data_IF_193984478718
#
_entry.id   IF_193984478718
#
_cell.length_a   1.000
_cell.length_b   1.000
_cell.length_c   1.000
_cell.angle_alpha   90.00
_cell.angle_beta   90.00
_cell.angle_gamma   90.00
#
_symmetry.space_group_name_H-M   'P 1'
#
loop_
_entity.id
_entity.type
_entity.pdbx_description
1 polymer ?
#
# COMPACT_ATOMS: atom_id res chain seq x y z
N UNK A 1 -24.67 -15.85 11.22
CA UNK A 1 -23.98 -16.72 10.04
C UNK A 1 -22.93 -17.54 10.34
N UNK A 2 -22.19 -17.82 9.71
CA UNK A 2 -21.02 -18.18 9.83
C UNK A 2 -20.47 -18.68 8.07
N UNK A 3 -19.27 -17.57 8.03
CA UNK A 3 -18.32 -17.55 6.77
C UNK A 3 -16.90 -17.71 6.51
N UNK A 4 -16.32 -18.89 5.35
CA UNK A 4 -15.28 -18.37 5.66
C UNK A 4 -15.18 -18.39 3.94
N UNK A 5 -13.44 -17.46 3.92
CA UNK A 5 -12.87 -16.83 3.20
C UNK A 5 -11.53 -17.40 3.17
N UNK A 6 -11.01 -18.07 1.40
CA UNK A 6 -9.32 -18.71 1.54
C UNK A 6 -9.54 -18.10 0.19
N UNK A 7 -7.84 -17.32 0.42
CA UNK A 7 -7.25 -17.07 -1.11
C UNK A 7 -6.13 -17.24 -0.72
N UNK A 8 -5.18 -17.98 -2.20
CA UNK A 8 -4.37 -18.54 -2.09
C UNK A 8 -3.34 -18.26 -3.61
N UNK A 9 -2.35 -17.50 -3.66
CA UNK A 9 -1.44 -17.12 -4.42
C UNK A 9 -0.10 -17.77 -5.18
N UNK A 10 0.18 -18.28 -6.33
CA UNK A 10 1.60 -18.74 -6.42
C UNK A 10 2.08 -17.94 -7.80
N UNK A 11 3.22 -17.61 -7.50
CA UNK A 11 3.95 -16.53 -8.17
C UNK A 11 5.38 -17.63 -8.81
N UNK A 12 5.15 -18.23 -10.04
CA UNK A 12 6.55 -18.30 -10.87
C UNK A 12 7.46 -17.31 -10.67
N UNK A 13 8.53 -17.22 -10.67
CA UNK A 13 9.55 -15.77 -10.60
C UNK A 13 10.85 -16.65 -11.80
N UNK A 14 11.49 -15.77 -13.29
CA UNK A 14 12.26 -16.02 -13.43
C UNK A 14 13.33 -14.79 -13.52
N UNK A 15 14.43 -15.31 -12.61
CA UNK A 15 15.37 -14.13 -12.57
C UNK A 15 16.72 -14.16 -13.22
N UNK A 16 16.59 -13.60 -14.35
CA UNK A 16 18.24 -13.66 -14.99
C UNK A 16 19.04 -12.23 -14.70
N UNK A 17 20.60 -12.63 -13.89
CA UNK A 17 21.30 -11.91 -13.41
C UNK A 17 21.08 -11.45 -12.17
N UNK A 18 21.77 -10.92 -11.50
CA UNK A 18 22.07 -10.11 -9.83
C UNK A 18 21.03 -9.45 -9.32
N UNK A 19 19.93 -9.29 -10.29
CA UNK A 19 18.97 -8.02 -10.04
C UNK A 19 17.95 -8.59 -8.57
N UNK A 20 18.25 -9.84 -7.74
CA UNK A 20 17.77 -9.86 -7.16
C UNK A 20 17.11 -8.88 -5.79
N UNK A 21 18.10 -7.84 -5.60
CA UNK A 21 18.01 -7.05 -4.96
C UNK A 21 17.29 -6.11 -5.38
N UNK A 22 17.12 -5.57 -6.61
CA UNK A 22 15.92 -4.48 -6.95
C UNK A 22 14.70 -5.37 -7.48
N UNK A 23 14.23 -6.84 -7.29
CA UNK A 23 13.23 -7.18 -7.39
C UNK A 23 12.82 -7.01 -6.30
N UNK A 24 12.63 -6.93 -5.36
CA UNK A 24 11.81 -6.23 -4.00
C UNK A 24 10.80 -5.63 -4.30
N UNK A 25 9.54 -5.94 -4.29
CA UNK A 25 8.41 -5.40 -4.66
C UNK A 25 7.93 -5.89 -6.25
N UNK A 26 8.39 -7.43 -6.24
CA UNK A 26 7.33 -8.08 -7.67
C UNK A 26 7.01 -9.11 -6.98
N UNK A 27 6.82 -9.62 -6.00
CA UNK A 27 6.20 -10.86 -5.59
C UNK A 27 5.24 -10.05 -3.94
N UNK A 28 4.13 -10.91 -4.34
CA UNK A 28 3.75 -10.62 -2.32
C UNK A 28 4.71 -10.51 -1.36
N UNK A 29 4.61 -9.03 -1.15
CA UNK A 29 5.26 -8.79 0.14
C UNK A 29 4.83 -9.34 1.49
N UNK A 30 5.85 -9.83 2.50
CA UNK A 30 5.55 -10.63 3.67
C UNK A 30 4.97 -9.78 4.37
N UNK A 31 3.75 -9.75 4.60
CA UNK A 31 3.43 -8.48 6.18
C UNK A 31 4.01 -9.18 7.15
N UNK A 32 4.70 -8.11 8.03
CA UNK A 32 5.05 -8.54 9.56
C UNK A 32 4.07 -9.63 9.86
N UNK A 33 2.69 -9.24 9.88
CA UNK A 33 1.54 -9.32 10.97
C UNK A 33 0.98 -10.85 10.23
N UNK A 34 1.72 -11.76 10.91
CA UNK A 34 1.76 -13.05 10.81
C UNK A 34 2.08 -13.87 11.49
N UNK A 35 1.13 -14.68 12.11
CA UNK A 35 1.62 -15.54 13.47
C UNK A 35 2.09 -16.73 12.90
N UNK A 36 1.90 -17.50 11.94
CA UNK A 36 3.31 -18.01 12.22
C UNK A 36 2.48 -18.31 10.24
N UNK A 37 3.28 -18.04 9.57
CA UNK A 37 3.36 -18.22 7.94
C UNK A 37 4.12 -19.23 7.05
N UNK A 38 3.67 -19.39 6.07
CA UNK A 38 3.85 -20.56 5.11
C UNK A 38 5.15 -20.35 4.52
N UNK A 39 6.64 -21.02 4.50
CA UNK A 39 7.56 -20.63 3.76
C UNK A 39 7.35 -20.10 2.55
N UNK A 40 7.59 -18.97 1.99
CA UNK A 40 7.52 -18.17 0.69
C UNK A 40 7.75 -19.14 -0.76
N UNK A 41 8.69 -20.12 -0.36
CA UNK A 41 9.30 -20.54 -1.52
C UNK A 41 8.88 -21.95 -1.44
N UNK A 42 7.70 -22.32 -2.41
CA UNK A 42 7.63 -23.82 -2.94
C UNK A 42 9.06 -24.38 -3.90
N UNK A 43 9.49 -23.46 -4.44
CA UNK A 43 10.55 -24.05 -5.54
C UNK A 43 11.59 -22.77 -5.33
N UNK A 44 12.91 -22.60 -4.90
CA UNK A 44 13.73 -21.63 -4.84
C UNK A 44 14.72 -21.98 -5.67
N UNK A 45 15.14 -20.97 -5.93
CA UNK A 45 16.56 -21.06 -7.01
C UNK A 45 17.58 -22.37 -6.76
N UNK A 46 17.10 -23.36 -7.18
CA UNK A 46 19.16 -24.09 -7.14
C UNK A 46 20.16 -23.80 -6.84
N UNK A 47 21.02 -24.39 -6.90
CA UNK A 47 22.63 -23.92 -6.97
C UNK A 47 22.83 -23.28 -8.76
N UNK A 48 22.83 -22.36 -8.62
CA UNK A 48 22.68 -21.51 -9.78
C UNK A 48 21.41 -21.35 -10.83
N UNK A 49 20.62 -21.64 -10.56
CA UNK A 49 19.19 -21.58 -10.33
C UNK A 49 18.57 -20.06 -10.99
N UNK A 50 18.32 -19.63 -11.63
CA UNK A 50 17.14 -18.55 -12.13
C UNK A 50 15.84 -18.94 -12.06
N UNK A 51 15.34 -19.88 -11.78
CA UNK A 51 14.09 -20.19 -11.30
C UNK A 51 13.46 -20.44 -10.11
N UNK A 52 12.60 -19.71 -9.60
CA UNK A 52 11.91 -19.74 -8.41
C UNK A 52 10.32 -19.85 -8.28
N UNK A 53 9.57 -20.42 -7.19
CA UNK A 53 8.32 -20.47 -7.29
C UNK A 53 7.93 -20.13 -5.97
N UNK A 54 7.16 -18.89 -5.95
CA UNK A 54 6.53 -18.29 -4.53
C UNK A 54 4.77 -18.80 -4.05
N UNK A 55 4.97 -19.31 -3.14
CA UNK A 55 3.39 -18.68 -2.62
C UNK A 55 2.91 -17.69 -1.73
N UNK A 56 1.82 -17.90 -1.52
CA UNK A 56 1.46 -16.57 -0.44
C UNK A 56 -0.11 -17.31 -0.16
N UNK A 57 -0.32 -17.55 1.03
CA UNK A 57 -1.49 -17.70 1.72
C UNK A 57 -2.42 -15.77 2.23
N UNK A 58 -2.67 -15.43 1.24
CA UNK A 58 -3.37 -14.20 1.13
C UNK A 58 -4.41 -13.95 2.27
N UNK A 59 -5.26 -14.69 2.49
CA UNK A 59 -7.00 -14.31 2.89
C UNK A 59 -7.10 -16.09 3.38
N UNK A 60 -7.61 -16.38 4.90
CA UNK A 60 -7.92 -17.26 5.49
C UNK A 60 -8.95 -16.71 6.36
N UNK A 61 -9.74 -16.06 6.60
CA UNK A 61 -10.84 -15.61 7.54
C UNK A 61 -12.51 -16.16 7.68
N UNK A 62 -12.53 -16.71 8.57
CA UNK A 62 -13.62 -16.81 9.30
C UNK A 62 -14.35 -15.68 9.89
N UNK A 63 -15.66 -15.32 9.21
CA UNK A 63 -16.57 -14.51 10.09
C UNK A 63 -18.30 -15.02 10.53
N UNK A 64 -18.01 -14.51 12.04
CA UNK A 64 -19.01 -14.56 12.80
C UNK A 64 -20.14 -13.47 12.56
N UNK A 65 -21.24 -13.61 11.62
CA UNK A 65 -22.24 -12.60 11.99
C UNK A 65 -23.50 -12.79 12.70
N UNK A 66 -23.36 -11.54 13.94
CA UNK A 66 -24.07 -11.66 14.99
C UNK A 66 -25.46 -10.29 14.52
N UNK A 67 -26.61 -10.39 15.70
CA UNK A 67 -27.24 -9.30 15.10
C UNK A 67 -27.03 -7.63 15.52
N UNK A 68 -25.80 -7.74 16.29
CA UNK A 68 -25.55 -6.21 16.71
C UNK A 68 -23.54 -6.21 16.42
N UNK A 69 -22.91 -7.10 15.61
CA UNK A 69 -21.91 -7.53 15.22
C UNK A 69 -20.88 -8.34 14.78
N UNK A 70 -19.83 -8.45 14.15
CA UNK A 70 -19.27 -8.84 13.11
C UNK A 70 -18.10 -9.18 13.69
N UNK A 71 -17.96 -10.90 13.57
CA UNK A 71 -16.35 -11.30 14.73
C UNK A 71 -15.25 -12.23 13.81
N UNK A 72 -14.39 -11.50 13.08
CA UNK A 72 -13.92 -11.86 11.91
C UNK A 72 -12.29 -12.35 12.64
N UNK A 73 -12.06 -13.78 11.91
CA UNK A 73 -10.57 -14.07 12.56
C UNK A 73 -9.74 -14.71 11.73
N UNK A 74 -8.56 -14.63 11.79
CA UNK A 74 -7.84 -15.33 10.55
C UNK A 74 -7.04 -14.04 9.64
N UNK A 75 -6.60 -14.59 8.84
CA UNK A 75 -5.77 -13.80 7.81
C UNK A 75 -6.61 -12.84 7.01
N UNK A 76 -6.62 -11.57 7.02
CA UNK A 76 -7.53 -11.00 5.99
C UNK A 76 -7.06 -9.55 5.91
N UNK A 77 -7.50 -9.21 4.69
CA UNK A 77 -7.06 -8.05 3.92
C UNK A 77 -7.37 -6.31 5.00
N UNK A 78 -6.46 -5.98 4.99
CA UNK A 78 -6.98 -4.50 6.12
C UNK A 78 -6.26 -2.96 5.47
N UNK A 79 -7.54 -2.25 5.05
CA UNK A 79 -6.87 -0.96 4.79
C UNK A 79 -7.60 0.14 5.66
N UNK A 80 -7.22 1.28 5.75
CA UNK A 80 -7.46 2.36 6.44
C UNK A 80 -8.42 3.47 5.20
N UNK A 81 -6.83 4.32 4.52
CA UNK A 81 -7.04 5.24 4.10
C UNK A 81 -8.17 5.43 2.65
N UNK A 82 -8.66 6.34 2.64
CA UNK A 82 -9.64 6.41 1.93
C UNK A 82 -8.73 7.15 0.38
N UNK A 83 -7.33 7.50 0.66
CA UNK A 83 -6.06 8.05 -0.69
C UNK A 83 -6.19 7.07 -1.61
N UNK A 84 -6.08 8.08 -2.75
CA UNK A 84 -5.77 6.95 -4.03
C UNK A 84 -4.55 6.24 -4.56
N UNK A 85 -3.43 6.52 -4.22
CA UNK A 85 -2.02 6.69 -4.30
C UNK A 85 -1.14 6.58 -3.18
N UNK A 86 -1.30 7.31 -2.12
CA UNK A 86 -0.95 6.94 -0.95
C UNK A 86 -1.31 7.17 -0.07
N UNK A 87 -1.32 6.38 0.99
CA UNK A 87 -2.36 6.39 1.85
C UNK A 87 -1.49 6.21 3.41
N UNK A 88 -1.78 7.74 4.23
CA UNK A 88 -1.09 7.78 5.05
C UNK A 88 -1.10 7.05 6.77
N UNK A 89 -2.56 6.44 6.64
CA UNK A 89 -2.62 5.85 7.83
C UNK A 89 -2.73 4.29 7.42
N UNK A 90 -2.61 3.21 6.40
CA UNK A 90 -2.17 2.13 5.91
C UNK A 90 -0.94 1.70 6.65
N UNK A 91 -0.40 1.50 7.64
CA UNK A 91 0.64 1.15 8.23
C UNK A 91 0.85 -0.21 8.69
N UNK A 92 -0.14 -0.83 8.54
CA UNK A 92 -0.50 -2.55 9.09
C UNK A 92 -0.13 -3.39 7.58
N UNK A 93 -0.49 -2.56 6.51
CA UNK A 93 -0.69 -3.60 5.48
C UNK A 93 -0.22 -2.50 3.94
N UNK A 94 0.49 -1.64 3.93
CA UNK A 94 0.77 -0.44 3.05
C UNK A 94 0.77 -1.23 1.34
N UNK A 95 0.07 -0.08 0.51
CA UNK A 95 0.59 -0.41 -0.92
C UNK A 95 1.63 0.44 -0.90
N UNK A 96 2.78 -0.15 -1.87
CA UNK A 96 4.10 0.06 -2.69
C UNK A 96 3.51 1.06 -4.11
N UNK A 97 4.24 2.27 -4.36
CA UNK A 97 3.70 3.08 -5.60
C UNK A 97 4.53 2.17 -6.68
N UNK A 98 4.97 1.25 -6.31
CA UNK A 98 5.67 0.21 -7.75
C UNK A 98 5.10 -1.22 -7.46
N UNK A 99 4.34 -1.02 -6.53
CA UNK A 99 3.41 -2.69 -6.85
C UNK A 99 2.74 -2.86 -7.71
N UNK A 100 3.11 -4.15 -8.32
CA UNK A 100 2.03 -4.48 -9.63
C UNK A 100 0.71 -5.42 -9.48
N UNK A 101 0.36 -5.83 -8.61
CA UNK A 101 -0.42 -6.39 -7.91
C UNK A 101 -0.80 -5.27 -6.60
N UNK A 102 -1.73 -4.49 -7.12
CA UNK A 102 -3.08 -3.99 -6.23
C UNK A 102 -4.06 -3.74 -6.17
N UNK A 103 -4.84 -5.28 -6.65
CA UNK A 103 -5.80 -5.84 -6.66
C UNK A 103 -5.94 -6.53 -4.97
N UNK A 104 -5.21 -7.11 -4.79
CA UNK A 104 -5.30 -7.88 -3.70
C UNK A 104 -4.05 -7.37 -2.70
N UNK A 105 -4.75 -6.86 -1.59
CA UNK A 105 -3.91 -6.70 -0.45
C UNK A 105 -3.33 -7.75 0.72
N UNK A 106 -1.70 -7.56 0.87
CA UNK A 106 -1.15 -8.45 1.69
C UNK A 106 -1.82 -8.69 3.10
N UNK A 107 -2.52 -9.94 3.16
CA UNK A 107 -3.37 -10.28 4.37
C UNK A 107 -2.65 -9.84 5.90
N UNK A 108 -3.63 -9.60 6.54
CA UNK A 108 -2.61 -9.85 8.19
C UNK A 108 -3.93 -10.78 8.84
N UNK A 109 -3.06 -11.54 9.98
CA UNK A 109 -3.53 -12.01 10.67
C UNK A 109 -3.94 -11.26 11.86
N UNK A 110 -5.28 -10.95 11.93
CA UNK A 110 -5.82 -10.04 13.21
C UNK A 110 -7.30 -11.48 13.71
N UNK A 111 -7.91 -10.57 14.87
CA UNK A 111 -9.26 -10.66 15.77
C UNK A 111 -10.32 -9.86 15.67
N UNK A 112 -10.97 -9.55 14.67
CA UNK A 112 -11.54 -8.20 14.46
C UNK A 112 -12.98 -8.12 15.29
N UNK A 113 -13.49 -7.12 15.30
CA UNK A 113 -14.67 -6.97 16.01
C UNK A 113 -15.64 -5.68 15.56
N UNK A 114 -16.27 -5.53 14.70
CA UNK A 114 -16.81 -4.82 14.14
C UNK A 114 -18.80 -4.70 14.20
N UNK A 115 -18.84 -3.47 14.60
CA UNK A 115 -19.82 -2.94 15.26
C UNK A 115 -20.54 -1.88 14.34
N UNK A 116 -21.84 -2.51 13.65
CA UNK A 116 -22.34 -1.65 12.81
C UNK A 116 -23.19 -0.39 14.21
N UNK A 117 -23.04 0.76 14.01
CA UNK A 117 -23.75 2.23 14.78
C UNK A 117 -25.28 2.69 13.60
N UNK A 118 -24.98 1.86 12.36
CA UNK A 118 -26.45 2.48 11.83
C UNK A 118 -26.03 1.84 10.60
N UNK A 119 -26.22 2.84 9.23
CA UNK A 119 -26.26 2.18 8.01
C UNK A 119 -24.83 2.42 7.49
N UNK A 120 -24.61 3.39 7.80
CA UNK A 120 -23.23 4.06 7.27
C UNK A 120 -22.15 4.56 8.29
N UNK A 121 -22.26 3.97 9.65
CA UNK A 121 -21.57 4.53 10.54
C UNK A 121 -21.03 2.57 11.53
N UNK A 122 -19.92 2.84 11.67
CA UNK A 122 -19.28 1.56 12.41
C UNK A 122 -18.30 1.84 13.38
N UNK A 123 -17.60 0.85 14.61
CA UNK A 123 -16.89 0.56 15.18
C UNK A 123 -15.96 -0.18 14.92
N UNK A 124 -14.58 0.09 14.18
CA UNK A 124 -13.96 -1.70 14.01
C UNK A 124 -13.11 -1.44 15.05
N UNK A 125 -12.55 -3.02 15.96
CA UNK A 125 -11.45 -2.67 16.75
C UNK A 125 -10.51 -4.12 16.51
N UNK A 126 -9.57 -3.67 16.57
CA UNK A 126 -8.90 -5.02 15.34
C UNK A 126 -7.53 -5.31 16.65
N UNK A 127 -6.97 -6.71 17.29
CA UNK A 127 -5.61 -7.45 17.78
C UNK A 127 -5.29 -8.13 16.19
N UNK A 128 -3.87 -7.75 16.21
CA UNK A 128 -2.91 -8.00 14.89
C UNK A 128 -2.24 -8.87 15.63
N UNK A 129 -1.78 -10.31 15.25
CA UNK A 129 -0.79 -10.70 15.63
C UNK A 129 0.32 -10.78 15.04
N UNK A 130 1.93 -10.18 15.19
CA UNK A 130 3.01 -10.94 14.27
C UNK A 130 3.78 -11.94 15.07
N UNK A 131 4.42 -11.79 14.13
CA UNK A 131 5.75 -13.37 14.57
C UNK A 131 5.39 -13.71 15.95
N UNK A 132 4.68 -15.01 15.87
CA UNK A 132 4.55 -15.97 16.81
C UNK A 132 3.63 -15.05 18.41
N UNK A 133 3.06 -14.41 17.90
CA UNK A 133 2.35 -13.14 18.34
C UNK A 133 3.11 -12.73 19.70
N UNK A 134 4.23 -12.36 19.30
CA UNK A 134 5.20 -11.27 20.16
C UNK A 134 4.63 -9.95 20.42
N UNK A 135 4.48 -9.65 21.49
CA UNK A 135 3.96 -8.08 21.68
C UNK A 135 4.50 -7.11 21.10
N UNK A 136 5.86 -7.35 20.59
CA UNK A 136 6.88 -6.37 19.91
C UNK A 136 6.28 -6.30 18.31
N UNK A 137 6.24 -7.24 18.24
CA UNK A 137 6.01 -7.35 16.07
C UNK A 137 4.18 -7.39 15.98
N UNK A 138 3.64 -7.41 17.39
CA UNK A 138 2.16 -7.55 17.42
C UNK A 138 1.30 -5.79 17.08
N UNK A 139 0.43 -5.72 17.02
CA UNK A 139 -0.79 -4.36 16.84
C UNK A 139 -1.85 -4.69 17.39
N UNK A 140 -2.30 -3.26 17.14
CA UNK A 140 -3.77 -3.10 17.95
C UNK A 140 -4.42 -1.76 17.44
N UNK A 141 -5.44 -1.82 16.69
CA UNK A 141 -6.31 -0.58 16.45
C UNK A 141 -8.14 -0.55 16.96
N UNK A 142 -8.48 0.80 16.90
CA UNK A 142 -9.56 1.10 17.25
C UNK A 142 -10.06 2.18 15.95
N UNK A 143 -11.03 1.93 15.20
CA UNK A 143 -11.26 2.54 14.24
C UNK A 143 -12.74 3.08 14.40
N UNK A 144 -13.57 4.66 14.01
CA UNK A 144 -14.52 4.87 14.38
C UNK A 144 -14.77 5.19 12.72
N UNK A 145 -15.85 4.90 11.99
CA UNK A 145 -16.23 5.53 10.72
C UNK A 145 -17.70 6.05 10.81
N UNK A 146 -17.87 6.91 10.55
CA UNK A 146 -19.67 7.53 10.57
C UNK A 146 -19.55 8.87 9.10
N UNK A 147 -20.86 8.83 8.55
CA UNK A 147 -21.15 9.37 7.21
C UNK A 147 -22.12 10.72 7.96
N UNK A 148 -21.83 12.25 7.42
CA UNK A 148 -22.18 13.08 7.78
C UNK A 148 -22.36 13.87 6.80
N UNK A 149 -23.54 14.14 6.64
CA UNK A 149 -24.00 15.78 5.12
C UNK A 149 -22.99 15.25 4.29
N UNK A 150 -23.24 13.58 3.71
CA UNK A 150 -22.18 13.10 2.23
C UNK A 150 -21.34 13.18 2.62
N UNK A 151 -20.48 13.42 3.38
CA UNK A 151 -19.03 13.17 3.86
C UNK A 151 -18.57 11.94 4.25
N UNK A 152 -18.09 10.81 4.28
CA UNK A 152 -17.62 9.85 5.36
C UNK A 152 -16.16 10.25 6.04
N UNK A 153 -16.27 10.41 6.99
CA UNK A 153 -15.47 10.76 7.87
C UNK A 153 -14.78 9.62 9.36
N UNK A 154 -13.56 9.55 9.16
CA UNK A 154 -12.90 8.33 10.12
C UNK A 154 -12.27 8.89 10.93
N UNK A 155 -12.18 8.38 11.89
CA UNK A 155 -10.91 8.13 13.03
C UNK A 155 -10.47 6.84 13.61
N UNK A 156 -8.88 6.98 13.56
CA UNK A 156 -8.17 5.59 13.69
C UNK A 156 -7.17 6.15 14.83
N UNK A 157 -6.90 5.00 16.00
CA UNK A 157 -5.86 5.13 16.55
C UNK A 157 -5.10 3.45 16.43
N UNK A 158 -4.31 3.60 16.32
CA UNK A 158 -3.41 2.35 16.27
C UNK A 158 -1.80 2.28 17.26
N UNK A 159 -2.01 1.37 17.63
CA UNK A 159 -0.83 1.00 18.50
C UNK A 159 0.17 0.02 17.32
N UNK A 160 1.69 -0.18 17.07
CA UNK A 160 2.05 -0.96 16.40
C UNK A 160 3.52 -1.07 16.77
N UNK A 161 4.16 -2.24 16.47
CA UNK A 161 5.88 -2.21 16.68
C UNK A 161 6.43 -0.80 17.48
N UNK A 162 5.95 -0.58 18.90
CA UNK A 162 6.66 0.58 19.49
C UNK A 162 6.00 1.77 19.51
N UNK A 163 5.12 2.17 18.62
CA UNK A 163 4.63 3.55 17.98
C UNK A 163 2.87 3.55 17.81
N UNK A 164 2.56 4.60 18.22
CA UNK A 164 1.24 5.15 18.35
C UNK A 164 0.90 6.05 17.44
N UNK A 165 -0.16 5.91 16.47
CA UNK A 165 -0.49 6.46 15.23
C UNK A 165 -1.98 6.80 15.46
N UNK A 166 -2.19 8.54 15.20
CA UNK A 166 -3.72 8.74 15.18
C UNK A 166 -3.60 9.34 13.52
N UNK A 167 -4.92 8.84 13.15
CA UNK A 167 -5.16 9.22 11.90
C UNK A 167 -7.05 9.69 11.63
N UNK A 168 -6.91 10.73 10.76
CA UNK A 168 -8.24 11.24 10.73
C UNK A 168 -8.48 11.03 9.02
N UNK A 169 -9.52 10.63 8.44
CA UNK A 169 -9.73 10.40 7.26
C UNK A 169 -11.17 11.21 6.55
N UNK A 170 -11.53 12.16 5.65
CA UNK A 170 -12.37 12.72 5.17
C UNK A 170 -12.68 12.20 3.84
N UNK A 171 -13.79 11.58 3.02
CA UNK A 171 -13.92 11.81 1.77
C UNK A 171 -15.70 11.96 1.74
N UNK A 172 -15.85 12.55 0.11
CA UNK A 172 -16.88 12.53 -0.02
C UNK A 172 -16.86 13.42 -1.51
N UNK A 173 -18.31 13.52 -2.41
CA UNK A 173 -18.17 14.39 -3.33
C UNK A 173 -18.54 15.81 -3.60
N UNK A 174 -18.16 16.08 -4.31
CA UNK A 174 -18.41 18.06 -4.53
C UNK A 174 -18.40 18.54 -6.23
N UNK A 175 -19.54 18.83 -6.38
CA UNK A 175 -20.28 18.65 -8.28
C UNK A 175 -19.45 18.26 -9.08
N UNK A 176 -19.79 16.54 -8.64
CA UNK A 176 -19.05 15.67 -9.07
C UNK A 176 -17.67 15.30 -9.29
N UNK A 177 -16.91 15.74 -8.38
CA UNK A 177 -15.74 15.17 -8.50
C UNK A 177 -15.68 14.88 -6.61
N UNK A 178 -15.40 13.51 -6.73
CA UNK A 178 -14.70 13.29 -5.42
C UNK A 178 -13.17 13.67 -4.78
N UNK A 179 -13.13 14.12 -3.27
CA UNK A 179 -12.49 14.95 -2.64
C UNK A 179 -11.77 14.13 -1.56
N UNK A 180 -10.94 13.87 -1.75
CA UNK A 180 -10.12 13.38 -0.23
C UNK A 180 -9.17 14.18 0.81
N UNK A 181 -8.86 13.46 2.05
CA UNK A 181 -8.07 14.13 2.84
C UNK A 181 -7.70 13.03 4.06
N UNK A 182 -7.00 12.96 3.84
CA UNK A 182 -6.05 11.45 4.81
C UNK A 182 -4.91 12.30 5.51
N UNK A 183 -4.67 12.27 6.95
CA UNK A 183 -3.21 12.54 8.39
C UNK A 183 -3.42 11.52 9.21
N UNK A 184 -2.02 11.18 9.51
CA UNK A 184 -1.70 10.57 10.44
C UNK A 184 -0.19 10.93 11.03
N UNK A 185 -0.79 11.16 12.52
CA UNK A 185 0.33 11.86 13.17
C UNK A 185 0.97 10.19 13.88
N UNK A 186 2.39 9.94 14.25
CA UNK A 186 2.73 9.17 14.77
C UNK A 186 3.55 9.31 15.64
N UNK A 187 3.36 9.03 17.28
CA UNK A 187 4.66 9.36 18.15
C UNK A 187 5.34 8.07 17.77
N UNK A 188 6.53 8.70 17.71
CA UNK A 188 7.71 6.95 17.50
C UNK A 188 8.27 6.99 19.07
N UNK A 189 8.64 5.44 18.99
CA UNK A 189 9.16 5.26 20.00
C UNK A 189 8.02 5.53 21.36
N UNK A 190 6.84 5.77 21.33
CA UNK A 190 6.67 6.16 22.52
C UNK A 190 5.68 4.89 23.66
N UNK A 191 5.86 3.53 22.78
CA UNK A 191 5.71 2.63 23.54
C UNK A 191 6.92 1.35 23.86
N UNK A 192 8.09 2.03 23.76
CA UNK A 192 9.37 1.56 24.06
C UNK A 192 10.31 2.32 24.90
N UNK A 193 10.40 1.60 26.32
CA UNK A 193 11.60 2.61 27.52
C UNK A 193 13.22 2.85 26.14
N UNK A 194 13.14 4.54 26.71
CA UNK A 194 14.65 4.63 25.96
C UNK A 194 14.81 5.05 24.68
N UNK A 195 13.77 5.03 23.91
CA UNK A 195 13.96 5.52 22.48
C UNK A 195 13.55 7.16 22.55
N UNK A 196 14.71 8.04 21.51
CA UNK A 196 14.10 9.09 21.61
C UNK A 196 13.68 9.36 20.46
N UNK A 197 12.70 8.95 19.39
CA UNK A 197 12.64 9.16 18.02
C UNK A 197 11.93 9.92 17.95
N UNK A 198 12.05 11.05 16.47
CA UNK A 198 11.00 12.27 16.41
C UNK A 198 9.91 11.52 15.18
N UNK A 199 9.23 12.15 16.34
CA UNK A 199 7.28 12.03 15.73
C UNK A 199 7.57 12.67 14.50
N UNK A 200 6.51 12.28 13.52
CA UNK A 200 6.13 12.96 12.14
C UNK A 200 4.79 12.78 12.21
N UNK A 201 4.22 13.65 11.02
CA UNK A 201 2.78 13.66 10.16
C UNK A 201 2.99 13.23 8.57
N UNK A 202 2.22 12.75 8.16
CA UNK A 202 1.78 12.39 7.06
C UNK A 202 0.62 13.08 6.73
N UNK A 203 0.15 12.98 5.33
CA UNK A 203 -0.94 13.70 4.77
C UNK A 203 -1.18 13.61 3.54
N UNK A 204 -2.28 13.00 2.99
CA UNK A 204 -2.97 13.12 1.43
C UNK A 204 -3.90 13.84 1.29
N UNK A 205 -4.07 15.19 0.53
CA UNK A 205 -5.43 15.56 -0.03
C UNK A 205 -5.73 15.10 -1.90
N UNK A 206 -6.31 15.14 -2.05
CA UNK A 206 -6.75 15.19 -3.41
C UNK A 206 -8.11 14.80 -4.17
N UNK A 207 -8.48 14.92 -5.60
CA UNK A 207 -9.45 15.04 -6.00
C UNK A 207 -9.43 14.02 -7.15
N UNK A 208 -10.93 13.70 -7.43
CA UNK A 208 -10.66 12.62 -8.60
C UNK A 208 -12.46 13.36 -9.13
N UNK A 209 -12.06 13.09 -10.67
CA UNK A 209 -13.24 13.26 -11.79
C UNK A 209 -13.31 12.20 -12.81
N UNK A 210 -14.41 11.75 -13.03
CA UNK A 210 -14.27 11.39 -14.38
C UNK A 210 -15.12 12.28 -15.47
N UNK A 211 -14.31 12.71 -16.55
CA UNK A 211 -14.71 13.38 -17.89
C UNK A 211 -15.34 12.35 -18.60
N UNK A 212 -16.69 12.94 -19.16
CA UNK A 212 -17.66 12.30 -20.03
C UNK A 212 -17.11 12.35 -21.60
N UNK A 213 -16.02 11.85 -21.38
CA UNK A 213 -15.12 11.45 -23.06
C UNK A 213 -15.20 9.92 -23.22
N UNK A 214 -16.28 9.83 -24.82
CA UNK A 214 -16.27 8.76 -25.04
C UNK A 214 -16.85 7.68 -23.97
N UNK A 215 -15.53 6.93 -23.52
CA UNK A 215 -15.85 6.14 -22.88
C UNK A 215 -15.62 6.22 -21.40
N UNK A 216 -15.78 7.44 -21.23
CA UNK A 216 -14.99 8.03 -19.66
C UNK A 216 -13.27 8.37 -19.78
N UNK A 217 -13.31 9.13 -19.56
CA UNK A 217 -12.07 9.80 -18.86
C UNK A 217 -11.91 9.79 -17.42
N UNK A 218 -10.77 8.85 -16.01
CA UNK A 218 -10.96 9.31 -15.07
C UNK A 218 -9.35 9.83 -14.83
N UNK A 219 -9.63 10.89 -13.61
CA UNK A 219 -8.44 11.76 -14.10
C UNK A 219 -8.26 11.91 -11.88
N UNK A 220 -6.95 11.69 -12.00
CA UNK A 220 -6.82 12.14 -9.71
C UNK A 220 -6.04 13.18 -10.25
N UNK A 221 -5.73 13.74 -9.02
CA UNK A 221 -4.68 14.70 -8.45
C UNK A 221 -4.54 14.54 -6.82
N UNK A 222 -3.25 14.26 -6.54
CA UNK A 222 -3.41 13.81 -4.98
C UNK A 222 -1.82 14.78 -4.71
N UNK A 223 -1.99 15.33 -3.65
CA UNK A 223 -0.66 15.87 -3.18
C UNK A 223 -0.56 15.28 -1.43
N UNK A 224 1.00 14.55 -1.22
CA UNK A 224 1.29 13.75 -0.11
C UNK A 224 2.28 14.68 0.60
N UNK A 225 2.05 14.94 1.90
CA UNK A 225 3.45 15.64 2.06
C UNK A 225 3.82 13.97 3.34
N UNK A 226 4.98 13.93 3.71
CA UNK A 226 5.57 13.13 4.12
C UNK A 226 6.61 13.85 4.99
N UNK A 227 6.11 14.16 6.25
CA UNK A 227 7.12 14.33 7.71
C UNK A 227 8.62 13.51 7.70
N UNK A 228 8.84 12.25 7.86
CA UNK A 228 9.50 11.57 8.29
C UNK A 228 10.40 11.74 6.72
N UNK A 229 10.15 12.48 6.05
CA UNK A 229 11.11 12.79 4.54
C UNK A 229 12.44 13.83 4.78
N UNK A 230 13.55 13.29 4.08
CA UNK A 230 14.75 14.14 4.38
C UNK A 230 14.38 15.15 2.62
N UNK A 231 14.94 16.45 2.91
CA UNK A 231 14.66 17.54 2.10
C UNK A 231 16.16 16.99 1.47
N UNK A 232 17.39 16.59 1.51
CA UNK A 232 18.82 16.63 0.80
C UNK A 232 18.53 14.59 0.67
N UNK A 233 18.39 14.50 -0.20
CA UNK A 233 18.46 12.74 -1.07
C UNK A 233 19.82 12.04 -0.59
N UNK A 234 20.74 12.75 0.03
CA UNK A 234 22.32 12.01 0.32
C UNK A 234 21.86 12.20 1.63
N UNK A 235 21.13 12.09 2.55
CA UNK A 235 20.76 11.65 3.85
C UNK A 235 19.81 10.50 4.19
N UNK A 236 19.12 10.79 2.99
CA UNK A 236 17.80 9.62 3.02
C UNK A 236 17.89 8.61 3.22
N UNK A 237 19.00 7.75 2.44
CA UNK A 237 19.47 6.39 2.54
C UNK A 237 19.59 5.81 4.00
N UNK A 238 20.95 6.67 5.25
CA UNK A 238 21.01 6.64 6.00
C UNK A 238 19.58 6.51 7.25
N UNK A 239 18.97 7.38 6.75
CA UNK A 239 17.67 7.63 7.48
C UNK A 239 16.67 6.76 7.23
N UNK A 240 16.56 6.13 5.72
CA UNK A 240 15.86 5.03 6.00
C UNK A 240 15.97 3.89 6.69
N UNK A 241 17.30 3.53 7.19
CA UNK A 241 17.93 2.16 7.51
C UNK A 241 17.29 2.42 9.00
N UNK A 242 17.27 3.92 9.64
CA UNK A 242 17.43 3.73 10.95
C UNK A 242 16.34 4.50 11.58
N UNK A 243 15.83 4.84 10.73
CA UNK A 243 14.28 5.45 11.37
C UNK A 243 13.23 4.23 10.98
N UNK A 244 12.10 4.73 12.66
CA UNK A 244 11.12 4.35 12.78
C UNK A 244 10.27 4.16 11.58
N UNK A 245 10.05 4.93 11.10
CA UNK A 245 9.11 5.84 10.07
C UNK A 245 9.63 4.91 8.84
N UNK A 246 10.36 4.26 8.77
CA UNK A 246 11.10 3.50 7.31
C UNK A 246 11.18 1.88 7.79
N UNK A 247 11.82 1.73 9.09
CA UNK A 247 11.86 0.39 9.12
C UNK A 247 10.17 0.00 9.44
N UNK A 248 9.43 0.37 10.35
CA UNK A 248 8.18 -0.02 10.98
C UNK A 248 7.00 0.58 10.98
N UNK A 249 7.02 1.92 9.96
CA UNK A 249 5.78 2.69 9.98
C UNK A 249 5.33 2.98 8.43
N UNK A 250 6.05 1.53 7.69
CA UNK A 250 5.37 1.51 6.59
C UNK A 250 6.13 2.73 5.60
N UNK A 251 7.15 3.92 5.46
CA UNK A 251 7.06 4.75 4.86
C UNK A 251 7.64 4.45 3.82
N UNK A 252 7.64 4.24 2.39
CA UNK A 252 8.60 3.95 1.51
C UNK A 252 9.24 5.12 0.80
N UNK A 253 8.55 6.62 0.54
CA UNK A 253 9.06 7.53 -0.16
C UNK A 253 9.87 8.76 0.94
N UNK A 254 11.17 9.04 -0.01
CA UNK A 254 12.32 9.37 0.84
C UNK A 254 12.01 11.05 1.05
N UNK A 255 11.55 11.52 0.14
CA UNK A 255 11.44 13.19 0.12
C UNK A 255 10.32 13.72 1.20
N UNK A 256 10.16 15.03 1.48
CA UNK A 256 8.97 15.45 2.05
C UNK A 256 7.59 15.72 0.98
N UNK A 257 7.53 16.09 0.04
CA UNK A 257 6.82 16.58 -0.85
C UNK A 257 6.45 15.95 -2.05
N UNK A 258 5.00 16.04 -1.99
CA UNK A 258 4.74 14.94 -3.35
C UNK A 258 3.30 15.05 -3.72
N UNK A 259 3.77 15.36 -5.87
CA UNK A 259 2.43 15.56 -6.29
C UNK A 259 2.12 14.23 -7.01
N UNK A 260 0.86 13.58 -6.50
CA UNK A 260 1.04 12.66 -7.37
C UNK A 260 -0.42 12.67 -8.97
N UNK A 261 -0.72 12.23 -9.83
CA UNK A 261 -1.46 12.23 -10.57
C UNK A 261 -1.63 11.07 -11.17
N UNK A 262 -3.06 10.61 -11.58
CA UNK A 262 -3.14 9.49 -12.20
C UNK A 262 -4.52 9.92 -13.03
N UNK A 263 -4.50 8.67 -14.70
CA UNK A 263 -4.93 8.85 -15.33
C UNK A 263 -5.72 7.40 -16.16
N UNK A 264 -7.11 7.18 -16.20
CA UNK A 264 -7.47 5.94 -17.03
C UNK A 264 -8.29 6.29 -17.78
N UNK A 265 -8.25 5.72 -18.98
CA UNK A 265 -9.05 5.58 -20.09
C UNK A 265 -9.26 4.02 -20.83
N UNK A 266 -10.87 3.55 -21.18
CA UNK A 266 -10.82 2.80 -22.28
C UNK A 266 -10.63 3.17 -23.59
N UNK A 267 -9.36 2.70 -24.23
CA UNK A 267 -9.02 2.92 -25.62
C UNK A 267 -9.45 2.56 -26.95
N UNK A 268 -9.92 1.43 -26.26
CA UNK A 268 -11.10 0.67 -26.81
C UNK A 268 -11.49 -0.08 -26.10
N UNK A 269 -12.44 -1.27 -26.98
CA UNK A 269 -13.29 -1.81 -26.48
C UNK A 269 -12.78 -3.15 -26.01
N UNK A 270 -12.22 -3.46 -24.53
CA UNK A 270 -11.61 -4.68 -24.48
C UNK A 270 -9.93 -4.09 -23.71
N UNK A 271 -9.75 -2.72 -24.25
CA UNK A 271 -8.43 -2.05 -24.09
C UNK A 271 -7.98 -1.12 -23.08
N UNK A 272 -8.20 -1.04 -21.67
CA UNK A 272 -7.92 -0.11 -20.46
C UNK A 272 -6.19 0.64 -20.76
N UNK A 273 -6.49 1.34 -20.40
CA UNK A 273 -5.35 2.56 -20.57
C UNK A 273 -5.05 3.62 -19.68
N UNK A 274 -3.90 3.29 -18.78
CA UNK A 274 -3.38 3.67 -17.31
C UNK A 274 -2.33 4.37 -17.50
N UNK A 275 -2.35 5.76 -16.34
CA UNK A 275 -0.65 6.62 -16.57
C UNK A 275 -0.77 6.75 -14.98
N UNK A 276 0.20 6.60 -14.25
CA UNK A 276 0.33 7.18 -13.23
C UNK A 276 1.75 7.93 -13.16
N UNK A 277 1.77 9.14 -12.64
CA UNK A 277 3.07 10.20 -12.06
C UNK A 277 3.16 10.23 -11.01
N UNK A 278 4.24 9.84 -10.13
CA UNK A 278 4.86 10.52 -8.85
C UNK A 278 5.64 11.22 -9.02
N UNK A 279 5.57 12.09 -8.66
CA UNK A 279 6.62 13.31 -8.52
C UNK A 279 7.45 14.11 -7.03
N UNK A 280 8.44 13.75 -6.43
CA UNK A 280 8.83 14.76 -5.65
C UNK A 280 9.10 16.10 -5.91
N UNK A 281 8.76 16.95 -5.66
CA UNK A 281 8.73 18.53 -5.49
C UNK A 281 10.25 19.45 -4.52
N UNK A 282 10.76 18.17 -3.76
CA UNK A 282 12.27 18.71 -3.85
C UNK A 282 13.36 18.41 -4.44
N UNK A 283 13.17 17.25 -4.81
CA UNK A 283 14.26 17.28 -6.10
C UNK A 283 14.11 16.88 -7.45
N UNK A 284 12.91 17.53 -7.93
CA UNK A 284 12.59 17.50 -9.21
C UNK A 284 13.02 15.82 -9.88
N UNK A 285 12.64 15.05 -9.37
CA UNK A 285 12.34 13.27 -9.84
C UNK A 285 11.20 13.00 -9.77
N UNK A 286 11.22 11.87 -10.46
CA UNK A 286 9.55 11.67 -10.86
C UNK A 286 9.38 9.83 -11.36
N UNK A 287 8.45 9.09 -10.53
CA UNK A 287 7.95 8.17 -11.21
C UNK A 287 7.15 8.00 -12.40
N UNK A 288 7.19 7.11 -13.33
CA UNK A 288 5.83 7.51 -14.09
C UNK A 288 5.43 5.97 -14.68
N UNK A 289 4.33 5.48 -14.88
CA UNK A 289 3.64 4.44 -14.72
C UNK A 289 2.53 4.44 -15.85
N UNK A 290 3.27 4.50 -16.82
CA UNK A 290 2.16 3.82 -18.09
C UNK A 290 2.00 2.43 -18.13
N UNK A 291 0.68 1.93 -18.40
CA UNK A 291 0.34 0.52 -18.27
C UNK A 291 -1.02 0.30 -19.34
N UNK A 292 -1.35 -0.69 -19.90
CA UNK A 292 -2.24 -1.12 -20.78
C UNK A 292 -2.88 -2.75 -20.33
N UNK A 293 -3.87 -2.73 -20.15
CA UNK A 293 -4.63 -4.29 -19.42
C UNK A 293 -5.62 -4.40 -21.30
N UNK A 294 -5.28 -6.08 -21.39
CA UNK A 294 -6.57 -6.17 -22.80
C UNK A 294 -6.88 -7.74 -22.01
N UNK A 295 -8.27 -7.60 -22.22
CA UNK A 295 -9.49 -8.17 -21.83
C UNK A 295 -9.44 -9.32 -23.35
N UNK A 296 -8.98 -10.35 -23.20
CA UNK A 296 -8.16 -11.60 -23.91
C UNK A 296 -9.70 -12.09 -24.06
N UNK A 297 -10.82 -12.66 -23.11
CA UNK A 297 -11.58 -13.58 -22.97
C UNK A 297 -12.11 -13.39 -21.90
N UNK A 298 -13.10 -13.69 -21.36
CA UNK A 298 -14.14 -13.93 -19.82
C UNK A 298 -13.07 -14.03 -18.96
N UNK A 299 -12.97 -13.11 -17.70
CA UNK A 299 -12.13 -13.72 -16.69
C UNK A 299 -10.65 -13.90 -17.09
N UNK A 300 -9.81 -13.52 -18.42
CA UNK A 300 -8.65 -13.66 -19.03
C UNK A 300 -8.09 -11.77 -19.16
N UNK A 301 -7.21 -11.12 -18.62
CA UNK A 301 -6.51 -10.41 -18.93
C UNK A 301 -5.21 -10.68 -19.06
N UNK A 302 -4.26 -9.63 -19.85
CA UNK A 302 -3.39 -9.39 -20.11
C UNK A 302 -2.81 -8.46 -19.84
N UNK A 303 -1.77 -7.79 -19.30
CA UNK A 303 -1.26 -6.88 -18.63
C UNK A 303 0.13 -6.16 -19.25
N UNK A 304 0.45 -5.11 -20.15
CA UNK A 304 1.63 -4.73 -20.16
C UNK A 304 1.94 -3.22 -19.56
N UNK A 305 3.32 -2.98 -18.65
CA UNK A 305 3.38 -1.66 -18.50
C UNK A 305 4.91 -1.39 -18.16
N UNK A 306 5.10 -0.40 -17.47
CA UNK A 306 6.55 -0.14 -16.92
C UNK A 306 6.28 0.73 -16.40
N UNK A 307 7.31 0.71 -15.50
CA UNK A 307 7.99 2.23 -13.91
C UNK A 307 9.06 2.37 -14.65
N UNK A 308 9.19 3.90 -15.39
CA UNK A 308 10.11 4.79 -15.80
C UNK A 308 10.46 5.26 -14.61
N UNK A 309 11.62 5.76 -14.78
CA UNK A 309 12.51 6.97 -13.43
C UNK A 309 12.82 7.81 -13.83
N UNK A 310 12.62 9.30 -13.80
CA UNK A 310 13.45 10.60 -13.47
C UNK A 310 13.78 10.95 -12.99
N UNK A 311 14.89 11.59 -13.11
CA UNK A 311 16.21 12.21 -12.22
C UNK A 311 17.11 12.29 -12.37
N UNK A 312 18.18 12.42 -11.51
CA UNK A 312 19.61 12.62 -11.02
C UNK A 312 20.24 10.90 -10.32
N UNK A 313 20.71 10.01 -11.37
CA UNK A 313 20.88 8.76 -10.53
C UNK A 313 22.16 9.16 -9.30
N UNK A 314 23.09 7.40 -9.17
CA UNK A 314 23.96 7.90 -8.32
C UNK A 314 25.39 8.56 -8.68
N UNK A 315 25.79 9.08 -8.11
CA UNK A 315 26.96 9.29 -7.92
C UNK A 315 28.04 8.08 -8.05
N UNK A 316 29.08 8.51 -8.23
CA UNK A 316 30.04 7.96 -8.71
C UNK A 316 30.64 6.45 -7.39
N UNK A 317 30.08 7.46 -6.22
CA UNK A 317 30.35 7.02 -5.20
C UNK A 317 28.83 6.02 -4.24
N UNK A 318 28.09 6.03 -4.99
CA UNK A 318 26.94 5.30 -5.13
C UNK A 318 26.10 6.22 -4.17
N UNK A 319 26.42 7.54 -3.89
CA UNK A 319 25.21 8.56 -3.40
C UNK A 319 23.91 8.48 -4.48
N UNK A 320 22.69 8.95 -3.44
CA UNK A 320 21.64 9.25 -4.31
C UNK A 320 21.89 11.06 -4.43
N UNK A 321 21.71 11.50 -5.63
CA UNK A 321 21.29 12.77 -6.09
C UNK A 321 19.79 13.32 -6.20
N UNK A 322 18.41 12.10 -6.44
CA UNK A 322 17.45 12.39 -6.14
C UNK A 322 16.83 11.05 -6.08
N UNK A 323 15.93 10.86 -5.50
CA UNK A 323 14.79 9.99 -5.13
C UNK A 323 14.71 8.68 -6.36
N UNK A 324 13.87 9.52 -7.20
CA UNK A 324 13.58 8.20 -8.47
C UNK A 324 14.47 8.31 -9.26
N UNK A 325 15.82 8.80 -9.76
CA UNK A 325 17.04 8.80 -10.51
C UNK A 325 17.52 7.49 -9.74
N UNK A 326 17.26 7.45 -8.91
CA UNK A 326 18.38 6.33 -7.87
C UNK A 326 17.87 5.23 -8.32
N UNK A 327 16.63 4.95 -8.51
CA UNK A 327 16.10 3.23 -9.43
C UNK A 327 16.01 3.70 -10.44
N UNK A 328 15.74 1.93 -10.78
CA UNK A 328 15.96 1.61 -11.94
C UNK A 328 14.52 1.45 -12.74
N UNK A 329 14.61 1.65 -14.12
CA UNK A 329 13.76 1.11 -15.29
C UNK A 329 13.24 0.20 -15.36
N UNK A 330 11.96 -0.44 -14.68
CA UNK A 330 10.84 -1.62 -15.12
C UNK A 330 10.29 -1.85 -16.16
N UNK A 331 10.15 -3.19 -16.83
CA UNK A 331 9.02 -3.33 -17.74
C UNK A 331 8.57 -4.64 -17.34
N UNK A 332 6.83 -4.74 -17.39
CA UNK A 332 6.56 -5.57 -16.91
C UNK A 332 5.28 -6.39 -17.78
N UNK A 333 4.97 -7.89 -17.77
CA UNK A 333 3.45 -8.00 -18.03
C UNK A 333 2.90 -9.00 -17.25
N UNK A 334 1.73 -9.45 -17.31
CA UNK A 334 1.09 -10.22 -16.00
C UNK A 334 0.33 -10.57 -16.93
N UNK A 335 -0.71 -11.84 -16.59
CA UNK A 335 -1.69 -12.50 -16.84
C UNK A 335 -2.57 -12.70 -15.96
N UNK A 336 -3.76 -12.09 -15.57
CA UNK A 336 -4.67 -12.43 -14.42
C UNK A 336 -6.08 -13.24 -15.19
N UNK A 337 -6.09 -14.20 -14.38
CA UNK A 337 -7.50 -15.11 -14.57
C UNK A 337 -8.03 -15.08 -13.30
N UNK A 338 -9.61 -15.00 -13.65
CA UNK A 338 -10.49 -15.04 -12.36
C UNK A 338 -11.35 -16.34 -12.61
N UNK A 339 -11.59 -16.69 -11.04
CA UNK A 339 -12.57 -18.26 -11.10
C UNK A 339 -13.41 -18.39 -10.41
#
# INVERSE_FOLDING_TARGET
LLDLEVAYQVAPTLEQGGLATLADGLGPSPSPYRLVDLPNDLLGPGAGGTTRVGQNLDRMVTSLHLPFADLLLGRQPLAFGSARVLNPTDVLAPFSYRELDREERAGIDALRLRLPLGSLSEVDLGLVAGDHAQLADSAAFARVKASLLGLELVALGTAFQGNLLFGLDCSGELSGAGLWFETAYTLAGTLEEGQDEEDYLRLSLGADYNVALRSGLYLALEYHYNGAGDADPSEALQHRLTSPAYTEGATYLLGRHYLAAVMRHELFPLWGGSLQVLCNLEDPSASIAPAVDYNVAEEVYLDLGAFLQLGRGLTDQGTWRSEFGAYPVMVYTATRVYF
#
